data_IF_245679455083
#
_entry.id   IF_245679455083
#
_cell.length_a   1.000
_cell.length_b   1.000
_cell.length_c   1.000
_cell.angle_alpha   90.00
_cell.angle_beta   90.00
_cell.angle_gamma   90.00
#
_symmetry.space_group_name_H-M   'P 1'
#
loop_
_entity.id
_entity.type
_entity.pdbx_description
1 polymer ?
#
# COMPACT_ATOMS: atom_id res chain seq x y z
N UNK A 1 37.57 -54.26 8.28
CA UNK A 1 38.62 -53.05 8.35
C UNK A 1 37.37 -52.90 6.82
N UNK A 2 36.00 -52.59 7.29
CA UNK A 2 35.08 -52.00 5.83
C UNK A 2 33.94 -50.92 6.48
N UNK A 3 33.83 -50.37 7.62
CA UNK A 3 32.65 -50.00 7.88
C UNK A 3 32.93 -48.60 7.92
N UNK A 4 34.00 -47.57 7.60
CA UNK A 4 34.22 -46.03 7.27
C UNK A 4 34.06 -45.32 6.11
N UNK A 5 34.02 -46.81 4.87
CA UNK A 5 33.96 -45.82 3.37
C UNK A 5 32.57 -45.98 3.14
N UNK A 6 31.71 -46.43 4.12
CA UNK A 6 30.13 -45.81 3.43
C UNK A 6 29.59 -45.15 4.30
N UNK A 7 30.29 -44.20 5.14
CA UNK A 7 30.43 -43.42 6.03
C UNK A 7 30.31 -41.68 5.12
N UNK A 8 31.73 -42.00 4.71
CA UNK A 8 31.71 -40.95 3.79
C UNK A 8 31.70 -40.64 2.45
N UNK A 9 30.57 -41.45 2.12
CA UNK A 9 30.18 -41.17 0.60
C UNK A 9 28.71 -41.02 0.97
N UNK A 10 28.10 -41.35 1.98
CA UNK A 10 26.95 -40.64 2.44
C UNK A 10 27.05 -39.11 2.65
N UNK A 11 28.02 -39.18 3.14
CA UNK A 11 28.25 -37.73 3.61
C UNK A 11 28.51 -36.59 2.59
N UNK A 12 29.49 -37.16 1.69
CA UNK A 12 29.89 -36.16 0.55
C UNK A 12 28.37 -36.45 -0.50
N UNK A 13 27.63 -37.30 -0.64
CA UNK A 13 26.16 -37.45 -1.69
C UNK A 13 25.28 -36.22 -0.24
N UNK A 14 24.99 -36.39 0.72
CA UNK A 14 24.52 -35.81 1.33
C UNK A 14 24.75 -33.59 1.22
N UNK A 15 26.25 -33.46 1.56
CA UNK A 15 26.54 -32.32 1.13
C UNK A 15 26.55 -31.71 0.15
N UNK A 16 26.22 -32.73 -1.38
CA UNK A 16 26.24 -32.11 -2.63
C UNK A 16 25.14 -32.03 -2.62
N UNK A 17 24.01 -32.45 -2.49
CA UNK A 17 22.39 -32.51 -2.28
C UNK A 17 22.18 -31.01 -1.71
N UNK A 18 22.93 -30.55 -0.43
CA UNK A 18 22.91 -29.71 0.16
C UNK A 18 22.75 -28.51 -0.62
N UNK A 19 24.04 -28.17 -1.15
CA UNK A 19 25.32 -27.33 -2.05
C UNK A 19 24.00 -26.99 -3.32
N UNK A 20 23.33 -28.27 -3.86
CA UNK A 20 22.37 -28.03 -4.97
C UNK A 20 21.20 -27.48 -5.08
N UNK A 21 20.50 -27.70 -3.54
CA UNK A 21 19.50 -27.03 -2.83
C UNK A 21 19.69 -25.33 -2.68
N UNK A 22 20.84 -25.59 -1.74
CA UNK A 22 21.46 -24.09 -1.40
C UNK A 22 21.34 -23.23 -2.86
N UNK A 23 21.93 -23.50 -4.33
CA UNK A 23 22.16 -23.10 -5.47
C UNK A 23 20.56 -23.34 -6.29
N UNK A 24 19.60 -23.96 -5.97
CA UNK A 24 18.25 -23.41 -6.60
C UNK A 24 17.70 -22.93 -5.91
N UNK A 25 17.98 -22.67 -4.31
CA UNK A 25 17.32 -21.44 -3.29
C UNK A 25 17.49 -20.28 -4.40
N UNK A 26 18.56 -19.53 -4.37
CA UNK A 26 19.27 -19.08 -4.46
C UNK A 26 19.00 -18.37 -5.85
N UNK A 27 19.12 -19.22 -6.98
CA UNK A 27 18.66 -19.16 -8.10
C UNK A 27 17.28 -18.74 -8.44
N UNK A 28 16.31 -19.82 -7.62
CA UNK A 28 14.65 -19.35 -7.64
C UNK A 28 14.48 -17.96 -6.81
N UNK A 29 15.72 -17.53 -5.91
CA UNK A 29 15.46 -16.34 -5.27
C UNK A 29 16.06 -15.24 -6.25
N UNK A 30 17.07 -15.23 -6.86
CA UNK A 30 17.63 -14.55 -7.83
C UNK A 30 16.80 -14.05 -9.18
N UNK A 31 16.23 -14.99 -9.36
CA UNK A 31 14.80 -15.27 -10.76
C UNK A 31 13.54 -14.61 -10.08
N UNK A 32 13.03 -14.18 -8.41
CA UNK A 32 12.33 -13.43 -8.11
C UNK A 32 12.71 -12.19 -8.23
N UNK A 33 14.15 -11.90 -7.54
CA UNK A 33 14.62 -10.51 -7.67
C UNK A 33 14.86 -9.82 -8.88
N UNK A 34 15.17 -11.10 -9.73
CA UNK A 34 14.34 -10.46 -11.57
C UNK A 34 13.32 -10.54 -11.54
N UNK A 35 12.35 -11.30 -11.56
CA UNK A 35 11.16 -10.48 -12.12
C UNK A 35 11.19 -9.35 -11.31
N UNK A 36 10.89 -9.19 -10.12
CA UNK A 36 10.20 -8.00 -9.50
C UNK A 36 11.41 -6.74 -10.16
N UNK A 37 12.28 -7.04 -10.65
CA UNK A 37 13.63 -5.65 -10.95
C UNK A 37 12.91 -5.87 -12.15
N UNK A 38 12.73 -6.89 -13.05
CA UNK A 38 11.79 -6.49 -14.57
C UNK A 38 11.16 -5.67 -14.26
N UNK A 39 10.39 -6.05 -13.45
CA UNK A 39 8.45 -5.26 -13.85
C UNK A 39 9.30 -4.06 -13.12
N UNK A 40 9.98 -3.87 -11.86
CA UNK A 40 10.41 -2.50 -11.27
C UNK A 40 11.43 -1.58 -12.72
N UNK A 41 12.15 -2.51 -13.70
CA UNK A 41 12.75 -2.40 -14.77
C UNK A 41 12.01 -1.88 -16.23
N UNK A 42 10.80 -2.45 -15.70
CA UNK A 42 9.74 -1.57 -16.81
C UNK A 42 9.17 -0.19 -16.43
N UNK A 43 8.80 -0.04 -15.00
CA UNK A 43 8.29 0.64 -14.71
C UNK A 43 9.38 2.21 -14.53
N UNK A 44 10.69 2.00 -14.32
CA UNK A 44 11.89 2.64 -14.29
C UNK A 44 13.03 2.25 -15.55
N UNK A 45 12.52 1.76 -16.46
CA UNK A 45 13.20 1.66 -17.12
C UNK A 45 13.58 2.95 -18.89
N UNK A 46 14.74 3.01 -18.68
CA UNK A 46 15.07 3.57 -19.82
C UNK A 46 15.45 2.98 -20.80
N UNK A 47 14.04 2.97 -21.81
CA UNK A 47 14.50 2.45 -23.26
C UNK A 47 12.63 2.53 -23.44
N UNK A 48 11.76 3.60 -23.49
CA UNK A 48 10.83 3.78 -24.29
C UNK A 48 10.74 5.15 -24.40
N UNK A 49 11.25 6.01 -25.64
CA UNK A 49 11.09 7.43 -25.69
C UNK A 49 9.36 7.44 -26.77
N UNK A 50 8.68 7.79 -25.18
CA UNK A 50 7.15 7.58 -25.35
C UNK A 50 7.15 8.53 -24.35
N UNK A 51 7.57 10.07 -24.91
CA UNK A 51 6.38 10.75 -23.92
C UNK A 51 6.01 10.68 -22.41
N UNK A 52 6.79 10.54 -21.45
CA UNK A 52 6.57 10.89 -19.85
C UNK A 52 6.61 12.36 -19.82
N UNK A 53 5.40 13.16 -19.91
CA UNK A 53 5.97 14.68 -19.96
C UNK A 53 6.66 14.98 -18.84
N UNK A 54 7.41 15.65 -19.23
CA UNK A 54 8.31 16.84 -17.97
C UNK A 54 7.49 17.89 -18.82
N UNK A 55 7.41 18.15 -17.17
CA UNK A 55 6.24 19.88 -17.46
C UNK A 55 6.34 20.27 -16.47
N UNK A 56 7.27 21.04 -15.77
CA UNK A 56 7.25 21.41 -14.72
C UNK A 56 6.10 22.29 -14.54
N UNK A 57 4.90 22.01 -13.57
CA UNK A 57 3.65 23.20 -13.35
C UNK A 57 3.55 23.15 -12.13
N UNK A 58 3.76 24.22 -11.31
CA UNK A 58 3.65 24.80 -10.20
C UNK A 58 1.77 24.97 -9.81
N UNK A 59 1.70 24.64 -8.43
CA UNK A 59 0.28 24.47 -7.89
C UNK A 59 -1.17 24.23 -9.01
N UNK A 60 -1.41 23.00 -8.96
CA UNK A 60 -2.62 22.90 -9.45
C UNK A 60 -2.90 21.58 -10.29
N UNK A 61 -3.66 20.83 -9.03
CA UNK A 61 -4.76 19.54 -9.57
C UNK A 61 -3.96 18.90 -10.62
N UNK A 62 -3.07 17.56 -9.64
CA UNK A 62 -2.76 16.37 -10.39
C UNK A 62 -3.75 15.32 -10.47
N UNK A 63 -3.40 15.59 -12.18
CA UNK A 63 -4.69 14.37 -12.87
C UNK A 63 -4.31 13.01 -12.60
N UNK A 64 -4.93 12.56 -12.07
CA UNK A 64 -5.29 10.62 -11.74
C UNK A 64 -6.10 9.92 -12.73
N UNK A 65 -6.37 10.46 -13.96
CA UNK A 65 -7.69 10.60 -14.71
C UNK A 65 -6.92 8.93 -15.93
N UNK A 66 -4.97 9.27 -15.69
CA UNK A 66 -5.19 8.03 -16.26
C UNK A 66 -4.26 6.87 -15.76
N UNK A 67 -4.39 6.80 -14.37
CA UNK A 67 -4.22 5.77 -13.78
C UNK A 67 -5.40 4.59 -13.47
N UNK A 68 -4.37 3.69 -13.78
CA UNK A 68 -5.93 2.19 -14.28
C UNK A 68 -5.50 1.50 -12.75
N UNK A 69 -6.25 1.46 -11.66
CA UNK A 69 -6.34 0.91 -10.52
C UNK A 69 -6.34 -0.68 -10.63
N UNK A 70 -6.83 -0.96 -11.77
CA UNK A 70 -6.26 -2.44 -11.99
C UNK A 70 -5.50 -3.31 -12.08
N UNK A 71 -4.31 -2.11 -12.64
CA UNK A 71 -3.06 -2.73 -12.55
C UNK A 71 -2.04 -2.28 -11.03
N UNK A 72 -2.63 -2.29 -9.94
CA UNK A 72 -2.29 -1.57 -8.99
C UNK A 72 -2.09 -2.98 -8.55
N UNK A 73 -1.91 -3.97 -7.71
CA UNK A 73 -1.12 -4.68 -6.52
C UNK A 73 -0.51 -4.77 -5.64
N UNK A 74 -0.16 -3.74 -5.04
CA UNK A 74 0.49 -4.23 -3.77
C UNK A 74 0.39 -2.29 -3.23
N UNK A 75 0.36 -2.04 -1.78
CA UNK A 75 1.02 -0.68 -1.51
C UNK A 75 1.82 0.37 -1.98
N UNK A 76 3.34 -0.76 -2.72
CA UNK A 76 4.19 0.14 -3.45
C UNK A 76 3.91 0.33 -4.42
N UNK A 77 2.80 -0.19 -5.18
CA UNK A 77 2.63 0.16 -6.65
C UNK A 77 1.31 1.10 -6.41
N UNK A 78 0.42 1.23 -5.44
CA UNK A 78 -0.25 2.02 -5.19
C UNK A 78 0.73 3.79 -5.01
N UNK A 79 1.72 3.66 -4.31
CA UNK A 79 2.17 4.85 -3.71
C UNK A 79 3.17 5.85 -5.34
N UNK A 80 3.94 4.77 -5.85
CA UNK A 80 4.43 4.67 -7.36
C UNK A 80 3.48 5.30 -8.47
N UNK A 81 2.14 4.91 -7.95
CA UNK A 81 1.24 5.18 -9.78
C UNK A 81 0.49 6.28 -9.20
N UNK A 82 0.30 6.51 -8.06
CA UNK A 82 -0.88 7.76 -6.91
C UNK A 82 -0.23 9.20 -6.81
N UNK A 83 1.53 8.90 -6.37
CA UNK A 83 1.95 10.00 -5.83
C UNK A 83 3.53 9.92 -6.95
N UNK A 84 3.54 10.90 -8.21
CA UNK A 84 4.15 11.65 -8.60
C UNK A 84 5.58 12.33 -8.24
N UNK A 85 5.15 13.02 -7.48
CA UNK A 85 5.64 14.06 -6.51
C UNK A 85 7.14 12.95 -5.52
N UNK A 86 6.98 11.38 -5.39
CA UNK A 86 8.06 10.59 -4.84
C UNK A 86 9.20 10.64 -5.56
N UNK A 87 8.97 11.07 -6.95
CA UNK A 87 10.70 10.79 -7.63
C UNK A 87 11.47 12.13 -7.77
N UNK A 88 10.50 13.02 -6.33
CA UNK A 88 11.28 14.46 -6.02
C UNK A 88 12.18 14.43 -5.00
N UNK A 89 11.57 12.90 -4.14
CA UNK A 89 12.44 13.02 -2.74
C UNK A 89 14.17 12.77 -2.71
N UNK A 90 14.79 13.45 -2.13
CA UNK A 90 16.35 13.14 -2.08
C UNK A 90 16.39 12.96 -0.07
N UNK A 91 15.55 13.25 0.26
CA UNK A 91 15.94 13.38 2.14
C UNK A 91 14.98 12.67 2.64
N UNK A 92 15.08 12.40 3.95
CA UNK A 92 14.29 11.93 5.04
C UNK A 92 12.71 13.25 5.16
N UNK A 93 13.04 14.01 5.14
CA UNK A 93 12.71 15.70 5.16
C UNK A 93 11.34 15.86 4.37
N UNK A 94 11.55 15.37 2.87
CA UNK A 94 11.12 15.87 1.54
C UNK A 94 10.05 14.41 1.91
N UNK A 95 10.59 13.27 1.96
CA UNK A 95 9.72 11.92 1.86
C UNK A 95 8.27 11.99 3.30
N UNK A 96 8.78 13.02 4.31
CA UNK A 96 8.35 13.18 5.64
C UNK A 96 6.76 14.74 4.78
N UNK A 97 7.25 15.58 3.67
CA UNK A 97 6.80 16.55 3.93
C UNK A 97 6.05 16.21 2.68
N UNK A 98 6.46 15.48 1.51
CA UNK A 98 5.16 14.68 0.71
C UNK A 98 4.32 14.28 1.45
N UNK A 99 4.48 12.55 2.44
CA UNK A 99 3.47 11.83 2.86
C UNK A 99 3.01 11.80 3.61
N UNK A 100 2.80 13.05 4.91
CA UNK A 100 2.07 12.80 6.04
C UNK A 100 1.23 14.45 5.76
N UNK A 101 0.33 14.11 5.74
CA UNK A 101 -1.06 15.47 5.02
C UNK A 101 -0.81 15.88 6.71
N UNK A 102 -1.64 17.33 6.19
CA UNK A 102 -1.78 18.04 7.41
C UNK A 102 -3.42 19.01 7.30
N UNK A 103 -4.09 19.34 8.04
CA UNK A 103 -4.89 20.36 7.67
C UNK A 103 -6.44 19.20 7.69
N UNK A 104 -7.25 20.06 7.57
CA UNK A 104 -8.71 19.37 7.13
C UNK A 104 -9.12 19.08 5.53
N UNK A 105 -9.44 18.07 5.15
CA UNK A 105 -9.60 17.56 3.84
C UNK A 105 -10.92 18.26 3.50
N UNK A 106 -10.81 18.45 2.42
CA UNK A 106 -12.25 19.17 1.67
C UNK A 106 -13.53 18.51 2.03
N UNK A 107 -13.15 17.25 1.84
CA UNK A 107 -14.64 15.88 2.05
C UNK A 107 -14.94 15.78 3.50
N UNK A 108 -14.07 16.54 4.58
CA UNK A 108 -13.69 15.92 6.02
C UNK A 108 -15.78 16.72 6.22
N UNK A 109 -16.41 17.33 5.89
CA UNK A 109 -17.74 17.60 6.73
C UNK A 109 -18.64 16.40 6.04
N UNK A 110 -18.45 15.79 4.82
CA UNK A 110 -19.29 14.87 4.66
C UNK A 110 -18.76 13.80 4.95
N UNK A 111 -17.82 13.33 6.08
CA UNK A 111 -17.51 11.87 6.44
C UNK A 111 -16.92 12.67 8.35
N UNK A 112 -17.97 13.51 8.83
CA UNK A 112 -18.42 13.34 9.86
C UNK A 112 -16.90 14.49 10.53
N UNK A 113 -16.39 15.10 9.74
CA UNK A 113 -15.23 16.10 10.47
C UNK A 113 -13.71 15.91 10.52
N UNK A 114 -13.44 14.42 9.80
CA UNK A 114 -12.21 13.83 9.99
C UNK A 114 -11.02 14.97 9.83
N UNK A 115 -9.79 14.99 10.56
CA UNK A 115 -9.19 15.67 10.16
C UNK A 115 -7.55 14.96 10.08
N UNK A 116 -6.80 15.50 9.46
CA UNK A 116 -5.49 14.68 9.60
C UNK A 116 -4.50 15.50 10.44
N UNK A 117 -4.89 16.62 11.15
CA UNK A 117 -4.63 16.74 12.40
C UNK A 117 -5.00 16.34 14.36
N UNK A 118 -6.09 15.74 13.91
CA UNK A 118 -6.05 14.60 14.55
C UNK A 118 -6.91 12.99 14.14
N UNK A 119 -5.67 12.22 13.54
CA UNK A 119 -6.11 10.99 13.02
C UNK A 119 -6.16 9.94 13.75
N UNK A 120 -6.14 10.02 15.52
CA UNK A 120 -6.73 9.37 16.57
C UNK A 120 -8.03 9.69 16.34
N UNK A 121 -8.86 10.17 16.80
CA UNK A 121 -9.93 10.99 16.82
C UNK A 121 -11.07 10.78 15.41
N UNK A 122 -10.33 10.60 14.54
CA UNK A 122 -10.68 10.64 13.07
C UNK A 122 -11.00 9.28 12.94
N UNK A 123 -9.74 8.55 13.03
CA UNK A 123 -9.84 6.83 12.93
C UNK A 123 -11.09 6.20 14.12
N UNK A 124 -10.99 6.86 15.30
CA UNK A 124 -11.73 6.02 15.94
C UNK A 124 -13.80 6.00 15.66
N UNK A 125 -13.88 7.09 14.93
CA UNK A 125 -14.84 7.61 14.05
C UNK A 125 -15.24 6.53 13.26
N UNK A 126 -14.39 6.88 12.12
CA UNK A 126 -14.04 6.25 10.95
C UNK A 126 -14.52 4.66 10.88
N UNK A 127 -13.57 3.92 12.13
CA UNK A 127 -13.84 2.24 12.13
C UNK A 127 -15.63 2.40 13.06
N UNK A 128 -16.14 3.08 14.15
CA UNK A 128 -17.20 2.88 14.69
C UNK A 128 -18.30 2.74 13.16
N UNK A 129 -18.76 3.72 12.08
CA UNK A 129 -18.89 4.45 11.29
C UNK A 129 -19.37 3.34 9.99
N UNK A 130 -18.00 2.10 10.02
CA UNK A 130 -18.16 1.45 9.12
C UNK A 130 -19.34 0.15 9.12
N UNK A 131 -19.66 0.06 10.23
CA UNK A 131 -20.70 -1.12 10.04
C UNK A 131 -22.06 -0.67 9.68
N UNK A 132 -22.50 0.96 10.06
CA UNK A 132 -23.70 1.27 9.68
C UNK A 132 -23.50 1.41 8.36
N UNK A 133 -22.76 2.12 7.87
CA UNK A 133 -22.24 2.95 6.87
C UNK A 133 -22.27 1.96 5.27
N UNK A 134 -21.67 0.47 5.59
CA UNK A 134 -21.78 -0.71 4.80
C UNK A 134 -22.95 -1.20 5.10
N UNK A 135 -23.43 -1.12 5.81
CA UNK A 135 -25.34 -1.94 5.62
C UNK A 135 -26.38 -0.98 5.09
N UNK A 136 -25.99 0.59 5.17
CA UNK A 136 -26.66 1.77 4.92
C UNK A 136 -26.29 1.80 3.02
N UNK A 137 -25.43 1.56 2.08
CA UNK A 137 -24.57 1.68 0.99
C UNK A 137 -25.37 0.10 0.25
N UNK A 138 -24.98 -0.56 1.03
CA UNK A 138 -25.53 -2.41 0.29
C UNK A 138 -26.77 -2.29 0.12
N UNK A 139 -27.27 -1.68 0.91
CA UNK A 139 -29.13 -1.66 0.40
C UNK A 139 -29.69 -0.74 -0.20
N UNK A 140 -28.96 0.41 -0.01
CA UNK A 140 -29.65 1.58 -0.75
C UNK A 140 -29.35 2.01 -2.36
N UNK A 141 -27.78 1.76 -1.94
CA UNK A 141 -26.39 2.07 -3.51
C UNK A 141 -26.03 0.73 -4.06
N UNK A 142 -26.25 0.29 -4.74
CA UNK A 142 -25.65 -1.28 -5.33
C UNK A 142 -24.52 -1.45 -5.86
N UNK A 143 -24.67 0.35 -6.63
CA UNK A 143 -23.75 0.62 -7.57
C UNK A 143 -22.46 1.00 -7.17
N UNK A 144 -22.48 1.88 -5.75
CA UNK A 144 -21.60 2.06 -5.11
C UNK A 144 -21.05 1.13 -4.05
N UNK A 145 -21.66 0.20 -4.14
CA UNK A 145 -21.47 -1.04 -2.98
C UNK A 145 -20.76 -2.24 -3.77
N UNK A 146 -21.04 -2.11 -5.25
CA UNK A 146 -20.13 -2.89 -6.33
C UNK A 146 -18.76 -2.52 -6.17
N UNK A 147 -18.55 -1.15 -6.50
CA UNK A 147 -17.52 -0.23 -6.96
C UNK A 147 -16.78 -0.18 -5.84
N UNK A 148 -17.06 -0.21 -4.51
CA UNK A 148 -16.43 -0.45 -3.18
C UNK A 148 -15.63 -1.52 -3.30
N UNK A 149 -16.27 -3.03 -3.17
CA UNK A 149 -16.37 -4.49 -3.22
C UNK A 149 -15.16 -4.47 -4.73
N UNK A 150 -15.18 -3.92 -6.05
CA UNK A 150 -13.95 -3.96 -6.48
C UNK A 150 -13.08 -3.29 -6.68
N UNK A 151 -12.74 -1.96 -5.73
CA UNK A 151 -11.89 -1.74 -5.07
C UNK A 151 -10.98 -2.10 -3.90
N UNK A 152 -11.96 -2.73 -2.78
CA UNK A 152 -10.97 -3.09 -1.88
C UNK A 152 -10.87 -4.17 -1.09
N UNK A 153 -11.45 -5.53 -1.91
CA UNK A 153 -11.37 -6.68 -1.66
C UNK A 153 -10.12 -7.31 -2.77
N UNK A 154 -9.54 -5.91 -3.65
CA UNK A 154 -8.38 -6.77 -4.29
C UNK A 154 -7.37 -5.53 -3.84
N UNK A 155 -6.32 -6.55 -4.07
CA UNK A 155 -4.76 -6.11 -3.73
C UNK A 155 -4.12 -5.01 -3.51
N UNK A 156 -5.26 -3.67 -3.50
CA UNK A 156 -4.74 -2.59 -3.84
C UNK A 156 -3.98 -1.73 -2.52
N UNK A 157 -4.21 -2.12 -1.56
CA UNK A 157 -3.42 -1.53 -0.46
C UNK A 157 -4.71 -0.93 0.56
N UNK A 158 -5.91 -0.80 0.31
CA UNK A 158 -6.85 -0.72 1.31
C UNK A 158 -6.73 -1.45 2.22
N UNK A 159 -6.04 -1.52 2.97
CA UNK A 159 -5.81 -2.80 4.25
C UNK A 159 -5.10 -1.88 5.33
N UNK A 160 -5.07 -2.72 6.81
CA UNK A 160 -3.68 -2.15 7.27
C UNK A 160 -2.59 -3.49 7.62
N UNK A 161 -2.39 -3.58 6.23
CA UNK A 161 -1.19 -4.73 6.17
C UNK A 161 0.04 -4.98 7.49
N UNK A 162 0.30 -3.79 7.77
CA UNK A 162 1.82 -3.84 9.11
C UNK A 162 1.40 -3.99 10.49
N UNK A 163 0.35 -4.08 10.86
CA UNK A 163 -0.14 -4.69 11.79
C UNK A 163 -0.34 -6.08 12.15
N UNK A 164 -1.45 -6.53 11.85
CA UNK A 164 -1.90 -8.25 11.58
C UNK A 164 -1.27 -9.08 10.11
N UNK A 165 -0.41 -8.34 9.29
CA UNK A 165 -0.26 -8.81 8.25
C UNK A 165 -1.28 -9.50 7.52
N UNK A 166 -2.08 -9.02 7.06
CA UNK A 166 -3.41 -9.53 6.34
C UNK A 166 -2.77 -9.10 4.51
N UNK A 167 -1.76 -8.59 4.06
CA UNK A 167 -1.86 -7.85 3.01
C UNK A 167 -3.12 -7.45 2.40
N UNK A 168 -2.28 -6.63 0.87
CA UNK A 168 -3.32 -5.29 0.80
C UNK A 168 -5.03 -4.83 0.02
N UNK A 169 -5.29 -6.34 1.22
CA UNK A 169 -6.83 -6.54 0.62
C UNK A 169 -7.46 -5.84 2.13
N UNK A 170 -8.00 -5.81 2.33
CA UNK A 170 -9.39 -4.72 3.30
C UNK A 170 -10.20 -5.51 3.38
N UNK A 171 -11.08 -6.28 2.34
CA UNK A 171 -12.14 -7.04 2.69
C UNK A 171 -12.33 -8.04 2.11
N UNK A 172 -13.14 -9.49 2.13
CA UNK A 172 -12.83 -10.72 1.05
C UNK A 172 -14.18 -10.01 -0.03
N UNK A 173 -14.01 -10.77 -0.84
CA UNK A 173 -15.44 -10.70 -1.99
C UNK A 173 -16.82 -10.38 -1.40
N UNK A 174 -16.99 -11.54 -0.64
CA UNK A 174 -18.36 -11.38 -0.06
C UNK A 174 -18.47 -9.87 1.07
N UNK A 175 -17.81 -8.74 1.06
CA UNK A 175 -17.56 -7.72 1.94
C UNK A 175 -17.21 -7.57 3.28
N UNK A 176 -16.97 -8.91 3.83
CA UNK A 176 -16.65 -9.01 5.48
C UNK A 176 -15.12 -8.45 5.46
N UNK A 177 -14.70 -7.67 6.80
CA UNK A 177 -13.48 -7.19 6.60
C UNK A 177 -12.59 -7.96 7.31
N UNK A 178 -11.53 -7.81 6.70
CA UNK A 178 -10.26 -9.36 6.89
C UNK A 178 -9.57 -8.85 8.09
N UNK A 179 -9.85 -7.96 9.11
CA UNK A 179 -9.26 -7.73 10.26
C UNK A 179 -10.27 -6.87 11.56
N UNK A 180 -10.35 -7.23 11.90
CA UNK A 180 -11.03 -6.74 13.60
C UNK A 180 -10.50 -5.62 13.98
N UNK A 181 -9.08 -4.64 13.81
CA UNK A 181 -8.61 -3.82 14.40
C UNK A 181 -8.92 -2.47 13.73
N UNK A 182 -9.28 -1.39 14.44
CA UNK A 182 -9.63 -0.30 13.95
C UNK A 182 -9.38 0.34 12.85
N UNK A 183 -7.95 0.68 12.71
CA UNK A 183 -7.48 0.53 11.49
C UNK A 183 -7.70 0.12 10.09
N UNK A 184 -8.20 -1.34 10.20
CA UNK A 184 -9.06 -1.66 8.71
C UNK A 184 -10.32 -1.42 8.46
N UNK A 185 -11.07 -0.91 9.80
CA UNK A 185 -12.60 -0.06 9.34
C UNK A 185 -12.57 0.85 8.74
N UNK A 186 -11.49 1.73 9.65
CA UNK A 186 -11.25 2.71 9.37
C UNK A 186 -11.12 3.23 7.92
N UNK A 187 -9.98 2.58 7.36
CA UNK A 187 -9.79 2.90 6.07
C UNK A 187 -10.78 2.21 5.19
N UNK A 188 -11.48 1.31 5.67
CA UNK A 188 -12.74 1.01 4.53
C UNK A 188 -13.92 1.78 4.47
N UNK A 189 -14.62 2.49 5.60
CA UNK A 189 -15.41 3.34 5.89
C UNK A 189 -15.08 4.48 5.03
N UNK A 190 -13.49 4.94 5.36
CA UNK A 190 -13.18 6.15 4.49
C UNK A 190 -13.25 6.04 2.95
N UNK A 191 -12.67 4.96 2.70
CA UNK A 191 -13.34 4.41 1.09
C UNK A 191 -14.74 4.46 0.70
N UNK A 192 -15.71 3.67 1.23
CA UNK A 192 -16.81 4.04 0.90
C UNK A 192 -17.61 5.23 1.32
N UNK A 193 -16.83 5.93 2.01
CA UNK A 193 -17.62 7.28 2.62
C UNK A 193 -16.79 8.20 1.32
N UNK A 194 -15.76 8.56 1.39
CA UNK A 194 -15.57 8.72 -0.66
C UNK A 194 -16.39 8.45 -1.38
N UNK A 195 -17.04 7.35 -1.77
CA UNK A 195 -17.09 6.92 -3.14
C UNK A 195 -19.10 7.08 -2.97
N UNK A 196 -19.59 7.46 -1.75
CA UNK A 196 -20.37 7.64 -1.43
C UNK A 196 -21.06 9.13 -1.65
N UNK A 197 -20.01 9.89 -1.24
CA UNK A 197 -20.07 11.65 -0.72
C UNK A 197 -19.10 12.47 -1.74
N UNK A 198 -18.54 11.81 -2.92
CA UNK A 198 -17.79 12.67 -3.52
C UNK A 198 -17.40 12.35 -5.28
N UNK A 199 -17.20 12.89 -5.86
CA UNK A 199 -17.25 12.36 -7.65
C UNK A 199 -15.99 12.01 -7.63
N UNK A 200 -14.91 11.45 -6.85
CA UNK A 200 -13.90 10.95 -7.17
C UNK A 200 -13.66 9.45 -8.01
N UNK A 201 -12.35 9.78 -8.77
CA UNK A 201 -12.34 8.41 -8.90
C UNK A 201 -12.01 7.24 -8.24
N UNK A 202 -11.68 6.04 -8.81
CA UNK A 202 -10.71 5.04 -7.95
C UNK A 202 -9.65 5.41 -7.50
N UNK A 203 -8.67 6.21 -8.50
CA UNK A 203 -7.54 6.31 -8.41
C UNK A 203 -7.12 7.62 -6.93
N UNK A 204 -8.46 8.29 -7.43
CA UNK A 204 -8.20 9.85 -6.45
C UNK A 204 -8.54 9.18 -4.65
N UNK A 205 -9.77 7.90 -4.70
CA UNK A 205 -10.21 7.19 -3.42
C UNK A 205 -9.02 6.51 -3.17
N UNK A 206 -8.19 5.83 -3.70
CA UNK A 206 -7.00 5.05 -3.44
C UNK A 206 -5.99 6.20 -3.17
N UNK A 207 -5.81 7.41 -3.45
CA UNK A 207 -5.16 7.94 -2.94
C UNK A 207 -5.22 8.46 -2.02
N UNK A 208 -6.25 9.14 -1.62
CA UNK A 208 -6.94 9.38 -0.36
C UNK A 208 -6.76 8.34 0.89
N UNK A 209 -6.60 7.39 0.57
CA UNK A 209 -6.51 6.15 1.19
C UNK A 209 -5.07 6.04 1.66
N UNK A 210 -4.15 6.20 0.89
CA UNK A 210 -2.46 6.24 1.26
C UNK A 210 -2.61 7.06 2.26
N UNK A 211 -3.25 8.24 2.00
CA UNK A 211 -2.60 9.57 2.86
C UNK A 211 -3.07 9.08 4.30
N UNK A 212 -4.36 8.69 4.37
CA UNK A 212 -4.78 8.66 5.69
C UNK A 212 -4.14 7.27 6.39
N UNK A 213 -3.66 6.24 5.24
CA UNK A 213 -2.88 5.17 6.02
C UNK A 213 -1.69 5.67 6.83
N UNK A 214 -1.09 7.04 5.89
CA UNK A 214 0.03 7.37 6.22
C UNK A 214 0.17 8.09 8.23
N UNK A 215 -1.30 8.47 7.52
CA UNK A 215 -1.27 8.92 9.33
C UNK A 215 -1.47 7.75 10.18
N UNK A 216 -1.96 6.83 10.13
CA UNK A 216 -1.82 5.25 11.16
C UNK A 216 -1.04 4.49 11.01
N UNK A 217 -0.16 4.77 10.43
CA UNK A 217 1.08 4.08 10.04
C UNK A 217 2.38 4.99 9.36
N UNK A 218 2.43 5.88 10.32
CA UNK A 218 3.70 6.71 9.57
C UNK A 218 5.17 6.37 9.23
N UNK A 219 5.59 5.86 9.86
CA UNK A 219 6.92 4.84 10.00
C UNK A 219 6.83 4.21 8.56
N UNK A 220 5.45 2.95 8.71
CA UNK A 220 5.66 1.85 7.64
C UNK A 220 5.85 2.88 5.96
N UNK A 221 4.75 3.95 5.86
CA UNK A 221 4.30 4.56 4.99
C UNK A 221 5.02 4.96 4.41
N UNK A 222 5.99 6.22 5.29
CA UNK A 222 7.11 7.08 4.50
C UNK A 222 8.30 6.42 4.34
N UNK A 223 8.52 5.18 5.13
CA UNK A 223 9.49 4.10 4.45
C UNK A 223 9.51 3.62 3.32
N UNK A 224 8.52 3.18 2.87
CA UNK A 224 7.68 2.57 1.99
C UNK A 224 8.11 3.33 0.62
N UNK A 225 7.48 4.75 0.61
CA UNK A 225 7.45 5.83 -0.42
C UNK A 225 9.01 6.05 -0.39
N UNK A 226 9.92 5.87 0.26
CA UNK A 226 11.47 6.55 -0.03
C UNK A 226 11.96 5.13 -0.30
N UNK A 227 11.60 3.64 -0.49
CA UNK A 227 11.70 2.99 -1.02
C UNK A 227 11.58 2.85 -2.63
N UNK A 228 10.48 3.13 -2.51
CA UNK A 228 9.73 3.44 -3.97
C UNK A 228 10.03 4.47 -4.52
N UNK A 229 10.95 5.21 -4.16
CA UNK A 229 11.55 6.53 -4.88
C UNK A 229 12.84 6.29 -4.78
N UNK A 230 13.63 4.93 -4.31
CA UNK A 230 14.93 4.38 -4.89
C UNK A 230 15.49 4.72 -3.31
N UNK A 231 15.38 5.35 -2.14
CA UNK A 231 16.41 6.07 -1.14
C UNK A 231 15.80 4.86 -0.26
N UNK A 232 17.38 5.19 0.84
CA UNK A 232 17.52 4.10 2.07
C UNK A 232 16.33 4.20 3.21
N UNK A 233 15.27 3.65 3.51
CA UNK A 233 14.71 4.34 4.46
C UNK A 233 15.18 3.67 6.40
N UNK A 234 16.15 3.56 6.26
CA UNK A 234 17.28 2.58 7.75
C UNK A 234 17.55 4.08 8.05
N UNK A 235 17.50 4.97 7.76
CA UNK A 235 17.57 6.51 8.46
C UNK A 235 16.28 6.86 9.41
N UNK A 236 15.15 6.24 9.02
CA UNK A 236 13.63 6.60 9.22
C UNK A 236 13.81 5.96 10.45
N UNK A 237 14.09 6.93 11.69
CA UNK A 237 13.73 6.71 13.42
C UNK A 237 12.77 7.70 13.96
N UNK A 238 12.68 8.75 13.08
CA UNK A 238 11.70 9.59 14.31
C UNK A 238 9.78 9.59 14.28
N UNK A 239 9.68 8.60 13.36
CA UNK A 239 7.99 8.36 13.08
C UNK A 239 7.69 7.56 13.87
N UNK A 240 6.57 7.50 14.36
CA UNK A 240 6.28 6.44 14.86
C UNK A 240 5.80 5.15 14.10
N UNK A 241 5.68 4.15 14.75
CA UNK A 241 4.89 3.06 13.95
C UNK A 241 3.99 2.87 13.85
N UNK A 242 2.93 3.30 14.86
CA UNK A 242 1.64 3.13 14.44
C UNK A 242 0.72 4.07 15.56
N UNK A 243 -0.40 4.53 14.93
CA UNK A 243 -1.09 5.22 15.86
C UNK A 243 -2.16 5.23 15.75
N UNK A 244 -3.02 5.42 17.31
CA UNK A 244 -3.91 5.05 17.60
C UNK A 244 -4.14 3.57 18.14
N UNK A 245 -4.50 3.18 19.29
CA UNK A 245 -5.40 1.99 19.54
C UNK A 245 -5.59 0.74 18.43
N UNK A 246 -5.52 -0.21 18.84
CA UNK A 246 -6.69 -1.56 18.07
C UNK A 246 -7.74 -1.83 18.90
#
# INVERSE_FOLDING_TARGET
MKADFLSHKKLENFMMASLLIAGILILFNQVQISSISSSFGVMTGAASKSSIFLGSRHSGQLDLSSVDVNEITSTAMALASLFPELNSIQSEEDAISIMIPTGTPEYSGALGGITFDDPVTSMEYLAKWYYSLNEEVKNNDPETWQRYINLAANPRGISCEFCCGIGPQGITKDGKSRCGCKHNPAVLSLTMGLMQNTDYSDAEVLREVMKWKTMFFPRNMVGLAMEVAGTDPSQLKSLPGMVGGC
#
